data_IF_041870429347
#
_entry.id   IF_041870429347
#
_cell.length_a   1.000
_cell.length_b   1.000
_cell.length_c   1.000
_cell.angle_alpha   90.00
_cell.angle_beta   90.00
_cell.angle_gamma   90.00
#
_symmetry.space_group_name_H-M   'P 1'
#
loop_
_entity.id
_entity.type
_entity.pdbx_description
1 polymer ?
#
# COMPACT_ATOMS: atom_id res chain seq x y z
N UNK A 1 3.64 7.29 6.97
CA UNK A 1 5.08 6.89 5.84
C UNK A 1 6.02 7.96 6.51
N UNK A 2 5.76 8.87 7.55
CA UNK A 2 6.76 9.49 8.20
C UNK A 2 7.72 9.39 8.92
N UNK A 3 7.79 7.69 9.65
CA UNK A 3 9.02 6.91 10.18
C UNK A 3 9.34 6.14 9.70
N UNK A 4 9.57 6.04 8.13
CA UNK A 4 10.22 5.33 6.92
C UNK A 4 12.13 5.60 7.11
N UNK A 5 12.17 6.99 6.77
CA UNK A 5 13.24 7.97 6.70
C UNK A 5 13.93 7.51 8.37
N UNK A 6 13.54 7.71 9.53
CA UNK A 6 14.29 7.87 10.38
C UNK A 6 14.03 6.46 10.88
N UNK A 7 14.16 5.72 10.79
CA UNK A 7 13.77 3.80 10.87
C UNK A 7 15.39 3.28 10.49
N UNK A 8 15.15 3.57 8.66
CA UNK A 8 16.40 3.14 8.15
C UNK A 8 17.72 3.62 8.55
N UNK A 9 17.46 4.93 8.98
CA UNK A 9 18.44 5.91 9.49
C UNK A 9 19.14 5.22 11.10
N UNK A 10 18.08 5.26 11.53
CA UNK A 10 18.28 4.48 12.85
C UNK A 10 19.37 3.53 12.60
N UNK A 11 18.64 1.83 12.05
CA UNK A 11 19.43 0.89 11.89
C UNK A 11 20.77 1.01 10.95
N UNK A 12 21.01 2.19 10.26
CA UNK A 12 21.94 2.04 9.62
C UNK A 12 23.16 2.47 10.60
N UNK A 13 23.15 3.49 11.26
CA UNK A 13 23.55 3.98 12.16
C UNK A 13 24.21 2.70 13.17
N UNK A 14 23.39 1.71 13.55
CA UNK A 14 23.36 0.83 14.34
C UNK A 14 24.37 -0.34 13.98
N UNK A 15 24.15 -0.23 12.27
CA UNK A 15 24.64 -1.52 11.75
C UNK A 15 25.51 -1.27 10.68
N UNK A 16 25.92 -0.21 10.41
CA UNK A 16 26.76 0.36 9.69
C UNK A 16 27.77 -0.71 8.25
N UNK A 17 27.68 -1.94 9.08
CA UNK A 17 28.27 -2.93 7.75
C UNK A 17 27.31 -3.65 7.21
N UNK A 18 26.18 -3.05 7.63
CA UNK A 18 25.02 -3.82 6.78
C UNK A 18 24.31 -3.75 5.79
N UNK A 19 24.12 -4.11 4.78
CA UNK A 19 23.73 -3.90 4.09
C UNK A 19 22.72 -3.75 3.36
N UNK A 20 21.15 -2.87 3.36
CA UNK A 20 19.60 -2.71 3.52
C UNK A 20 19.04 -2.87 2.51
N UNK A 21 18.46 -3.47 2.39
CA UNK A 21 17.56 -3.43 0.71
C UNK A 21 16.32 -3.41 1.16
N UNK A 22 15.15 -2.92 0.61
CA UNK A 22 13.91 -3.43 1.10
C UNK A 22 12.99 -4.20 0.03
N UNK A 23 12.83 -4.84 0.04
CA UNK A 23 12.45 -6.34 -0.60
C UNK A 23 11.11 -6.17 -0.79
N UNK A 24 10.14 -5.28 -0.55
CA UNK A 24 8.55 -5.03 -1.34
C UNK A 24 8.40 -3.64 0.19
N UNK A 25 7.54 -2.45 -0.88
CA UNK A 25 7.12 -1.64 -0.83
C UNK A 25 5.64 -1.19 -1.40
N UNK A 26 4.75 -0.50 -1.16
CA UNK A 26 3.71 -0.43 -2.43
C UNK A 26 2.49 -0.48 -1.46
N UNK A 27 1.36 0.76 -2.32
CA UNK A 27 0.10 0.87 -1.55
C UNK A 27 -1.10 0.60 -2.25
N UNK A 28 -1.94 0.09 -2.35
CA UNK A 28 -3.40 0.06 -3.21
C UNK A 28 -3.53 1.69 -4.05
N UNK A 29 -4.12 1.26 -5.22
CA UNK A 29 -4.54 3.01 -5.93
C UNK A 29 -5.20 2.26 -7.15
N UNK A 30 -6.85 2.74 -6.91
CA UNK A 30 -7.58 2.58 -7.98
C UNK A 30 -8.02 3.46 -8.58
N UNK A 31 -7.69 3.59 -10.17
CA UNK A 31 -7.97 4.72 -11.13
C UNK A 31 -9.36 5.22 -11.03
N UNK A 32 -10.46 4.60 -10.72
CA UNK A 32 -11.03 5.40 -10.36
C UNK A 32 -12.03 6.29 -9.01
N UNK A 33 -11.25 6.18 -8.15
CA UNK A 33 -11.12 6.54 -6.67
C UNK A 33 -10.40 8.16 -6.66
N UNK A 34 -10.91 9.11 -6.83
CA UNK A 34 -10.12 10.43 -6.22
C UNK A 34 -10.09 11.14 -5.63
N UNK A 35 -9.36 11.88 -4.73
CA UNK A 35 -9.48 12.62 -3.50
C UNK A 35 -9.03 14.28 -3.72
N UNK A 36 -9.32 15.18 -3.34
CA UNK A 36 -8.26 16.53 -3.25
C UNK A 36 -7.64 16.26 -1.71
N UNK A 37 -8.03 15.75 -1.20
CA UNK A 37 -7.41 15.32 0.15
C UNK A 37 -7.02 13.48 0.71
N UNK A 38 -6.12 13.32 -0.08
CA UNK A 38 -6.07 11.51 -0.35
C UNK A 38 -5.50 11.27 1.49
N UNK A 39 -6.20 10.50 1.84
CA UNK A 39 -6.22 9.87 3.12
C UNK A 39 -5.36 8.06 3.40
N UNK A 40 -5.03 7.59 4.48
CA UNK A 40 -4.61 6.43 3.99
C UNK A 40 -6.00 5.59 3.78
N UNK A 41 -5.95 4.17 3.69
CA UNK A 41 -7.12 3.71 3.30
C UNK A 41 -8.06 4.17 2.70
N UNK A 42 -8.03 5.09 1.75
CA UNK A 42 -9.18 5.80 0.67
C UNK A 42 -8.99 5.02 -0.65
N UNK A 43 -7.90 4.51 -0.63
CA UNK A 43 -7.49 3.39 -1.93
C UNK A 43 -7.55 4.35 -3.32
N UNK A 44 -7.45 5.72 -2.89
CA UNK A 44 -7.30 6.70 -4.34
C UNK A 44 -5.88 6.53 -5.29
N UNK A 45 -5.91 6.94 -6.16
CA UNK A 45 -5.12 6.80 -7.16
C UNK A 45 -4.22 8.02 -6.66
N UNK A 46 -4.52 9.06 -6.43
CA UNK A 46 -4.00 10.16 -5.62
C UNK A 46 -2.98 9.89 -4.30
N UNK A 47 -3.39 9.24 -3.28
CA UNK A 47 -2.82 9.05 -2.07
C UNK A 47 -1.35 7.53 -2.37
N UNK A 48 -1.94 6.78 -3.47
CA UNK A 48 -0.90 5.51 -4.06
C UNK A 48 -0.05 6.66 -4.32
N UNK A 49 0.17 7.62 -5.46
CA UNK A 49 0.98 8.79 -5.92
C UNK A 49 1.81 9.04 -4.59
N UNK A 50 0.96 9.80 -3.45
CA UNK A 50 1.30 10.53 -2.27
C UNK A 50 2.46 9.78 -1.87
N UNK A 51 2.26 8.00 -1.70
CA UNK A 51 3.01 7.21 -1.12
C UNK A 51 4.39 7.02 -1.75
N UNK A 52 4.04 7.04 -3.06
CA UNK A 52 5.34 6.71 -4.03
C UNK A 52 6.18 7.82 -4.40
N UNK A 53 5.37 9.20 -3.92
CA UNK A 53 6.45 10.59 -3.95
C UNK A 53 7.36 10.11 -2.56
N UNK A 54 6.92 10.35 -1.63
CA UNK A 54 7.51 10.22 -0.01
C UNK A 54 8.47 8.92 -0.14
N UNK A 55 7.91 7.77 -0.35
CA UNK A 55 9.42 6.68 -0.52
C UNK A 55 10.45 7.11 -1.80
N UNK A 56 10.17 7.53 -2.74
CA UNK A 56 10.86 7.82 -3.68
C UNK A 56 12.07 8.59 -3.18
N UNK A 57 11.48 9.98 -2.49
CA UNK A 57 12.56 10.77 -1.97
C UNK A 57 13.31 10.31 -0.85
N UNK A 58 12.65 9.08 0.29
CA UNK A 58 13.51 8.65 1.19
C UNK A 58 14.43 7.55 0.22
N UNK A 59 14.20 7.42 -0.71
CA UNK A 59 15.31 6.08 -1.02
C UNK A 59 16.25 7.13 -1.71
N UNK A 60 16.17 8.33 -1.83
CA UNK A 60 16.94 9.13 -3.12
C UNK A 60 17.93 9.91 -2.27
N UNK A 61 17.07 9.72 -1.02
CA UNK A 61 18.20 10.77 0.16
C UNK A 61 19.31 9.55 1.14
N UNK A 62 19.08 8.59 0.78
CA UNK A 62 19.59 6.98 1.35
C UNK A 62 20.67 6.58 0.62
N UNK A 63 21.26 6.96 -0.22
CA UNK A 63 21.99 5.89 -1.22
C UNK A 63 22.85 4.63 -0.67
N UNK A 64 23.23 4.58 0.22
CA UNK A 64 23.29 3.23 1.48
C UNK A 64 22.31 2.40 1.41
N UNK A 65 21.35 2.56 0.80
CA UNK A 65 19.92 1.44 0.88
C UNK A 65 20.45 1.34 -0.82
N UNK A 66 20.71 -0.16 -0.52
CA UNK A 66 21.35 -0.98 -2.12
C UNK A 66 19.77 -1.29 -3.04
N UNK A 67 19.13 -1.38 -2.72
CA UNK A 67 18.08 -1.81 -3.57
C UNK A 67 16.86 -1.51 -3.15
N UNK A 68 15.38 -1.37 -4.08
CA UNK A 68 14.36 -0.98 -3.35
C UNK A 68 13.53 -1.71 -4.57
N UNK A 69 12.20 -2.55 -4.19
CA UNK A 69 11.42 -3.47 -4.69
C UNK A 69 9.76 -2.82 -4.61
N UNK A 70 9.47 -1.82 -5.75
CA UNK A 70 8.25 -1.40 -5.43
C UNK A 70 7.25 -3.25 -5.64
N UNK A 71 6.32 -3.16 -5.37
CA UNK A 71 5.55 -3.93 -5.10
C UNK A 71 3.98 -3.25 -5.81
N UNK A 72 3.62 -3.04 -6.94
CA UNK A 72 4.26 -3.84 -8.27
C UNK A 72 4.14 -2.99 -9.44
N UNK A 73 4.76 -4.02 -10.13
CA UNK A 73 4.59 -2.80 -11.30
C UNK A 73 3.19 -3.19 -12.33
N UNK A 74 2.24 -3.81 -12.07
CA UNK A 74 1.15 -4.45 -12.47
C UNK A 74 0.30 -4.86 -11.46
N UNK A 75 -0.87 -4.41 -10.94
CA UNK A 75 -2.39 -5.10 -10.87
C UNK A 75 -2.67 -6.11 -11.28
N UNK A 76 -3.02 -6.92 -10.62
CA UNK A 76 -3.27 -8.58 -10.67
C UNK A 76 -4.15 -9.22 -9.65
N UNK A 77 -4.29 -10.55 -10.31
CA UNK A 77 -5.57 -10.97 -9.99
C UNK A 77 -5.10 -11.39 -8.68
N UNK A 78 -5.59 -11.46 -7.61
CA UNK A 78 -5.69 -11.75 -5.89
C UNK A 78 -7.02 -12.68 -5.46
N UNK A 79 -7.61 -13.90 -5.74
CA UNK A 79 -8.76 -14.13 -5.16
C UNK A 79 -9.28 -14.01 -3.62
N UNK A 80 -8.08 -14.00 -2.93
CA UNK A 80 -8.25 -13.59 -1.38
C UNK A 80 -8.28 -12.32 -1.25
N UNK A 81 -8.10 -11.02 -1.98
CA UNK A 81 -8.38 -9.78 -1.46
C UNK A 81 -9.83 -9.09 -1.98
N UNK A 82 -10.03 -8.07 -1.39
CA UNK A 82 -10.90 -7.41 -1.68
C UNK A 82 -10.60 -5.56 -1.09
N UNK A 83 -9.75 -5.34 -1.60
CA UNK A 83 -9.47 -3.73 -1.26
C UNK A 83 -10.22 -2.86 -1.80
N UNK A 84 -10.69 -1.96 -0.82
CA UNK A 84 -11.38 -0.83 -2.51
C UNK A 84 -12.23 -0.82 -2.97
N UNK A 85 -13.27 -2.11 -2.55
CA UNK A 85 -14.34 -2.82 -2.93
C UNK A 85 -13.84 -3.39 -4.66
N UNK A 86 -12.81 -4.14 -5.15
CA UNK A 86 -11.94 -4.46 -5.95
C UNK A 86 -12.40 -6.25 -5.54
N UNK A 87 -12.94 -7.22 -5.95
CA UNK A 87 -13.02 -8.33 -5.50
C UNK A 87 -11.98 -8.98 -6.36
N UNK A 88 -11.16 -9.78 -5.55
CA UNK A 88 -10.01 -10.70 -6.72
C UNK A 88 -8.88 -10.16 -7.00
N UNK A 89 -8.82 -8.72 -6.38
CA UNK A 89 -7.52 -7.85 -7.33
C UNK A 89 -6.57 -7.66 -5.88
N UNK A 90 -5.50 -7.44 -6.59
CA UNK A 90 -4.60 -6.68 -6.22
C UNK A 90 -3.90 -5.03 -6.95
N UNK A 91 -4.51 -4.06 -6.13
CA UNK A 91 -4.08 -2.87 -7.15
C UNK A 91 -3.09 -1.97 -6.70
N UNK A 92 -2.08 -2.94 -5.97
CA UNK A 92 -1.00 -2.21 -5.89
C UNK A 92 0.00 -1.53 -7.29
N UNK A 93 -0.20 -2.05 -7.98
CA UNK A 93 0.25 -1.74 -9.57
C UNK A 93 0.40 -0.42 -10.02
N UNK A 94 1.80 -0.24 -10.65
CA UNK A 94 2.16 1.18 -10.57
C UNK A 94 1.49 1.26 -12.26
N UNK A 95 0.67 0.51 -13.05
CA UNK A 95 -0.36 0.02 -14.44
C UNK A 95 -1.03 -0.67 -13.59
N UNK A 96 -2.13 -0.82 -14.75
CA UNK A 96 -3.22 -1.56 -14.23
C UNK A 96 -2.89 -2.89 -15.28
N UNK A 97 -4.40 -3.98 -14.25
CA UNK A 97 -3.72 -5.64 -14.50
C UNK A 97 -4.22 -5.52 -16.67
N UNK A 98 -4.36 -4.67 -17.21
CA UNK A 98 -4.33 -5.08 -18.39
C UNK A 98 -3.38 -4.42 -19.23
N UNK A 99 -2.35 -3.71 -18.44
CA UNK A 99 -1.14 -3.16 -18.41
C UNK A 99 -1.11 -2.08 -19.60
N UNK A 100 -2.35 -1.52 -19.46
CA UNK A 100 -2.59 -0.54 -20.90
C UNK A 100 -2.48 0.70 -20.16
N UNK A 101 -3.08 1.45 -19.14
CA UNK A 101 -2.69 2.71 -18.26
C UNK A 101 -1.81 2.21 -17.16
N UNK A 102 -0.98 3.05 -17.47
CA UNK A 102 -0.25 3.89 -16.32
C UNK A 102 -0.41 4.72 -15.30
N UNK A 103 -0.51 4.97 -13.85
CA UNK A 103 -1.18 5.47 -12.73
C UNK A 103 -0.04 6.22 -12.37
N UNK A 104 -0.48 7.57 -11.92
CA UNK A 104 0.43 8.21 -11.71
C UNK A 104 1.50 7.96 -10.73
N UNK A 105 1.63 7.38 -9.81
CA UNK A 105 2.85 6.78 -9.25
C UNK A 105 3.82 6.19 -10.02
N UNK A 106 3.63 5.31 -11.90
CA UNK A 106 4.61 5.43 -12.49
C UNK A 106 5.03 6.21 -12.80
N UNK A 107 4.44 7.91 -12.54
CA UNK A 107 5.51 8.77 -13.46
C UNK A 107 6.23 9.04 -12.38
N UNK A 108 6.29 9.14 -10.86
CA UNK A 108 6.58 9.46 -10.03
C UNK A 108 7.94 8.83 -10.09
N UNK A 109 8.18 7.84 -10.87
CA UNK A 109 9.44 6.96 -10.72
C UNK A 109 9.91 7.12 -11.97
N UNK A 110 9.65 7.34 -13.10
CA UNK A 110 10.00 7.87 -14.27
C UNK A 110 10.65 9.63 -13.89
N UNK A 111 9.93 9.90 -12.98
CA UNK A 111 10.89 11.79 -12.71
C UNK A 111 11.85 11.21 -11.71
N UNK A 112 11.82 10.36 -11.01
CA UNK A 112 12.74 9.59 -10.06
C UNK A 112 14.39 9.29 -10.64
N UNK A 113 13.80 8.44 -11.56
CA UNK A 113 14.72 7.49 -12.67
C UNK A 113 15.28 7.64 -14.01
N UNK A 114 14.19 7.80 -14.61
CA UNK A 114 14.69 8.44 -16.00
C UNK A 114 15.83 9.50 -16.03
N UNK A 115 16.46 9.54 -17.21
CA UNK A 115 17.66 10.04 -17.49
C UNK A 115 16.94 11.08 -19.09
N UNK A 116 15.85 10.34 -19.41
CA UNK A 116 15.14 11.30 -20.84
C UNK A 116 14.41 12.41 -20.12
N UNK A 117 13.69 13.24 -20.67
CA UNK A 117 13.49 14.80 -20.43
C UNK A 117 12.42 14.01 -20.20
N UNK A 118 11.52 14.37 -19.07
CA UNK A 118 10.14 13.94 -18.77
C UNK A 118 9.07 15.25 -18.22
N UNK A 119 8.07 15.51 -18.72
CA UNK A 119 7.13 15.85 -17.57
C UNK A 119 5.62 15.21 -18.00
N UNK A 120 4.86 15.03 -16.67
CA UNK A 120 3.64 14.50 -16.35
C UNK A 120 2.76 15.58 -15.45
N UNK A 121 1.73 15.48 -15.80
CA UNK A 121 0.40 16.12 -15.49
C UNK A 121 -0.05 15.24 -14.56
N UNK A 122 -0.04 14.84 -13.50
CA UNK A 122 -0.90 13.85 -12.35
C UNK A 122 -2.76 14.64 -12.32
N UNK A 123 -3.38 13.44 -11.72
CA UNK A 123 -4.75 13.37 -11.75
C UNK A 123 -5.82 14.03 -13.14
N UNK A 124 -4.97 13.41 -13.85
CA UNK A 124 -5.64 13.61 -15.04
C UNK A 124 -6.57 12.24 -15.56
N UNK A 125 -7.65 11.69 -14.58
CA UNK A 125 -8.81 10.59 -14.25
C UNK A 125 -9.64 11.11 -13.35
N UNK A 126 -8.83 12.30 -12.40
CA UNK A 126 -9.89 13.25 -11.72
C UNK A 126 -10.06 14.06 -12.48
N UNK A 127 -10.79 14.43 -13.48
CA UNK A 127 -10.96 15.20 -14.87
C UNK A 127 -12.16 16.55 -14.47
N UNK A 128 -12.77 15.83 -13.49
CA UNK A 128 -14.35 16.83 -12.76
C UNK A 128 -13.56 17.31 -11.99
N UNK A 129 -13.37 18.65 -11.59
CA UNK A 129 -13.03 19.42 -10.22
C UNK A 129 -13.86 20.10 -9.71
N UNK A 130 -14.52 20.27 -8.40
CA UNK A 130 -15.57 20.93 -7.94
C UNK A 130 -14.75 22.42 -7.25
N UNK A 131 -15.38 23.15 -6.70
CA UNK A 131 -14.36 24.61 -6.02
C UNK A 131 -13.72 25.45 -6.40
N UNK A 132 -12.98 26.53 -5.96
CA UNK A 132 -12.52 27.74 -6.01
C UNK A 132 -11.50 28.22 -7.37
N UNK A 133 -10.50 26.83 -5.94
CA UNK A 133 -9.33 26.43 -6.90
C UNK A 133 -8.89 24.56 -6.84
N UNK A 134 -8.06 24.50 -7.40
CA UNK A 134 -7.56 23.08 -7.11
C UNK A 134 -6.26 23.33 -7.50
N UNK A 135 -5.49 22.13 -6.85
CA UNK A 135 -3.97 21.66 -7.14
C UNK A 135 -4.02 21.37 -8.61
N UNK A 136 -2.80 21.34 -8.96
CA UNK A 136 -2.20 20.55 -10.58
C UNK A 136 -0.79 20.64 -10.19
N UNK A 137 -0.69 19.03 -9.90
CA UNK A 137 0.42 18.19 -9.47
C UNK A 137 1.21 17.99 -10.93
N UNK A 138 2.83 18.11 -11.06
CA UNK A 138 3.41 18.34 -12.54
C UNK A 138 4.59 16.81 -11.50
N UNK A 139 4.80 15.99 -12.42
CA UNK A 139 6.34 15.56 -12.13
C UNK A 139 7.32 15.45 -13.06
N UNK A 140 8.45 15.68 -12.57
CA UNK A 140 9.40 16.18 -13.66
C UNK A 140 10.85 15.67 -13.41
N UNK A 141 12.08 15.39 -14.41
CA UNK A 141 13.21 15.45 -13.88
C UNK A 141 13.74 16.45 -14.31
N UNK A 142 13.11 17.74 -14.50
CA UNK A 142 13.93 19.29 -15.14
C UNK A 142 13.39 19.68 -13.54
N UNK A 143 14.56 20.96 -13.70
CA UNK A 143 14.37 21.72 -12.49
C UNK A 143 13.24 22.83 -12.20
N UNK A 144 12.90 23.26 -13.84
CA UNK A 144 12.11 24.11 -13.95
C UNK A 144 10.79 23.98 -14.54
N UNK A 145 9.78 24.09 -14.14
CA UNK A 145 7.94 23.65 -15.03
C UNK A 145 7.55 25.10 -14.92
N UNK A 146 6.91 25.21 -16.04
CA UNK A 146 6.15 26.21 -16.25
C UNK A 146 4.55 26.08 -16.46
N UNK A 147 3.34 26.05 -15.89
CA UNK A 147 2.43 25.72 -16.04
C UNK A 147 1.78 27.12 -16.62
N UNK A 148 0.30 26.24 -17.62
CA UNK A 148 -0.82 27.08 -18.48
C UNK A 148 -1.92 26.73 -17.94
N UNK A 149 -2.82 27.80 -17.97
CA UNK A 149 -4.74 27.58 -18.16
C UNK A 149 -5.33 28.08 -19.13
N UNK A 150 -5.60 27.62 -19.91
CA UNK A 150 -6.27 27.73 -20.81
C UNK A 150 -5.31 28.97 -22.01
N UNK A 151 -4.13 28.26 -22.02
CA UNK A 151 -2.92 29.20 -22.85
C UNK A 151 -2.33 30.65 -22.29
N UNK A 152 -2.90 30.51 -21.20
CA UNK A 152 -2.22 31.75 -19.82
C UNK A 152 -0.99 31.30 -19.14
N UNK A 153 -0.09 32.02 -18.76
CA UNK A 153 0.88 31.62 -18.17
C UNK A 153 -0.08 32.04 -16.52
N UNK A 154 0.47 30.86 -15.77
CA UNK A 154 -0.30 30.61 -14.17
C UNK A 154 0.48 30.64 -13.41
N UNK A 155 1.91 30.10 -13.52
CA UNK A 155 2.94 30.38 -12.63
C UNK A 155 4.27 29.42 -13.44
N UNK A 156 5.12 29.73 -12.91
CA UNK A 156 6.77 28.58 -12.63
C UNK A 156 7.10 28.43 -11.52
N UNK A 157 7.89 27.28 -11.16
CA UNK A 157 7.91 26.82 -10.28
C UNK A 157 9.38 25.95 -10.56
N UNK A 158 10.37 26.05 -9.50
CA UNK A 158 11.61 25.49 -9.33
C UNK A 158 11.19 24.28 -7.92
N UNK A 159 11.56 23.27 -8.83
CA UNK A 159 11.27 22.40 -7.47
C UNK A 159 12.21 20.82 -8.13
N UNK A 160 12.17 19.80 -6.96
CA UNK A 160 12.45 18.38 -7.00
C UNK A 160 11.38 17.37 -7.33
N UNK A 161 11.51 17.06 -8.86
CA UNK A 161 10.57 15.81 -8.71
C UNK A 161 8.89 15.85 -9.04
N UNK A 162 8.55 16.69 -8.08
CA UNK A 162 7.11 17.31 -7.52
C UNK A 162 7.04 18.65 -7.50
N UNK A 163 6.01 19.50 -8.43
CA UNK A 163 5.59 20.34 -8.57
C UNK A 163 4.37 20.55 -8.10
N UNK A 164 3.75 21.50 -7.37
CA UNK A 164 2.74 21.90 -7.10
C UNK A 164 1.84 23.39 -7.39
N UNK A 165 0.70 23.33 -8.00
CA UNK A 165 0.17 24.66 -8.74
C UNK A 165 -0.88 24.67 -7.78
N UNK A 166 -1.75 25.86 -7.29
CA UNK A 166 -2.45 26.01 -6.96
C UNK A 166 -3.58 26.64 -7.87
N UNK A 167 -4.31 26.50 -8.71
CA UNK A 167 -4.82 26.97 -9.57
C UNK A 167 -6.41 27.54 -9.60
N UNK A 168 -7.40 28.55 -10.12
CA UNK A 168 -8.07 29.03 -10.09
C UNK A 168 -8.52 28.13 -11.52
N UNK A 169 -9.54 27.59 -11.95
CA UNK A 169 -10.30 26.99 -12.72
C UNK A 169 -11.30 27.96 -13.91
N UNK A 170 -11.77 27.71 -14.93
CA UNK A 170 -12.72 28.89 -15.38
C UNK A 170 -14.38 27.46 -15.67
N UNK A 171 -15.22 28.00 -15.81
CA UNK A 171 -16.58 27.37 -15.96
C UNK A 171 -16.22 26.46 -17.14
N UNK A 172 -16.55 25.05 -16.90
CA UNK A 172 -16.66 24.00 -18.20
C UNK A 172 -15.36 23.74 -18.13
N UNK A 173 -15.00 23.65 -19.36
CA UNK A 173 -13.70 22.80 -20.07
C UNK A 173 -12.40 23.93 -19.91
N UNK A 174 -11.66 23.11 -18.96
CA UNK A 174 -10.07 23.55 -19.14
C UNK A 174 -8.60 22.85 -19.63
N UNK A 175 -8.16 23.70 -20.54
CA UNK A 175 -6.94 23.02 -20.80
C UNK A 175 -5.91 23.46 -20.31
N UNK A 176 -5.00 22.72 -19.95
CA UNK A 176 -4.32 22.27 -18.30
C UNK A 176 -2.82 22.28 -19.33
N UNK A 177 -1.54 23.36 -19.35
CA UNK A 177 -0.51 22.31 -20.12
C UNK A 177 0.89 22.55 -19.15
N UNK A 178 1.53 21.71 -18.92
CA UNK A 178 2.88 21.98 -18.04
C UNK A 178 4.24 21.75 -19.23
N UNK A 179 4.87 22.82 -19.21
CA UNK A 179 6.20 22.96 -19.82
C UNK A 179 7.40 22.83 -19.04
N UNK A 180 8.51 21.81 -19.55
CA UNK A 180 9.71 21.77 -19.12
C UNK A 180 10.54 21.14 -19.93
N UNK A 181 11.18 22.65 -19.78
CA UNK A 181 12.35 22.45 -21.04
C UNK A 181 12.17 22.55 -22.36
N UNK A 182 12.59 21.34 -22.61
CA UNK A 182 11.59 21.00 -24.22
C UNK A 182 10.40 20.17 -24.61
N UNK A 183 10.39 19.40 -23.32
CA UNK A 183 9.04 18.26 -23.22
C UNK A 183 7.98 19.30 -22.47
N UNK A 184 6.77 18.60 -22.64
CA UNK A 184 5.40 19.05 -22.58
C UNK A 184 4.01 17.78 -22.01
N UNK A 185 3.47 18.35 -21.33
CA UNK A 185 2.78 17.61 -21.40
C UNK A 185 0.83 18.10 -20.91
N UNK A 186 -0.14 18.18 -21.42
CA UNK A 186 -1.19 18.53 -21.59
C UNK A 186 -2.36 17.16 -21.02
N UNK A 187 -3.55 18.25 -20.28
CA UNK A 187 -4.65 17.40 -20.13
C UNK A 187 -6.41 18.87 -20.13
N UNK A 188 -6.93 18.08 -20.26
CA UNK A 188 -8.23 18.73 -20.04
C UNK A 188 -8.88 18.28 -18.46
N UNK A 189 -9.23 19.41 -17.72
CA UNK A 189 -10.07 19.10 -16.47
C UNK A 189 -11.39 20.09 -16.70
N UNK A 190 -12.33 19.52 -16.55
CA UNK A 190 -14.05 20.41 -16.24
C UNK A 190 -13.97 20.99 -15.10
N UNK A 191 -14.65 22.31 -14.69
CA UNK A 191 -15.10 22.52 -13.71
C UNK A 191 -16.49 22.50 -13.18
N UNK A 192 -16.56 21.53 -12.20
CA UNK A 192 -17.89 21.64 -12.03
C UNK A 192 -18.87 21.98 -10.48
N UNK A 193 -19.76 22.26 -10.37
CA UNK A 193 -20.71 22.49 -9.04
C UNK A 193 -20.27 21.70 -7.85
N UNK A 194 -20.15 19.69 -8.39
CA UNK A 194 -20.00 18.73 -7.32
C UNK A 194 -19.57 17.73 -8.60
N UNK A 195 -18.56 17.65 -7.92
CA UNK A 195 -17.76 16.39 -8.63
C UNK A 195 -18.59 14.91 -8.39
N UNK A 196 -18.35 14.19 -9.37
CA UNK A 196 -19.05 12.99 -9.52
C UNK A 196 -19.24 12.00 -8.03
N UNK A 197 -20.15 11.41 -7.72
CA UNK A 197 -20.23 10.45 -7.03
C UNK A 197 -19.08 9.20 -7.15
N UNK A 198 -19.55 8.96 -8.22
CA UNK A 198 -18.56 7.83 -8.59
C UNK A 198 -16.78 7.91 -8.30
N UNK A 199 -16.09 9.44 -8.03
CA UNK A 199 -15.08 9.02 -7.63
C UNK A 199 -14.49 8.54 -6.19
N UNK A 200 -15.50 8.44 -5.20
CA UNK A 200 -15.44 7.82 -3.75
C UNK A 200 -15.72 6.74 -3.78
N UNK A 201 -15.36 6.19 -3.15
CA UNK A 201 -15.12 4.59 -2.78
C UNK A 201 -16.26 4.77 -2.04
N UNK A 202 -17.40 3.52 -2.48
CA UNK A 202 -17.98 3.03 -1.43
C UNK A 202 -17.82 3.35 0.03
N UNK A 203 -19.07 3.35 1.14
CA UNK A 203 -18.52 2.98 2.29
C UNK A 203 -18.70 1.31 2.63
N UNK A 204 -17.37 1.73 3.18
CA UNK A 204 -16.38 0.17 3.80
C UNK A 204 -17.46 -0.03 5.27
N UNK A 205 -17.92 -1.89 4.74
CA UNK A 205 -17.81 -2.07 6.11
C UNK A 205 -16.61 -2.70 6.51
N UNK A 206 -15.61 -1.52 7.92
CA UNK A 206 -14.87 -2.05 8.19
C UNK A 206 -14.26 -3.48 8.85
N UNK A 207 -15.74 -3.85 8.67
CA UNK A 207 -15.46 -5.39 9.16
C UNK A 207 -14.45 -6.60 8.02
N UNK A 208 -14.68 -5.60 6.67
CA UNK A 208 -14.37 -6.48 5.79
C UNK A 208 -12.72 -6.00 5.15
N UNK A 209 -11.88 -5.07 5.78
CA UNK A 209 -10.60 -4.69 5.17
C UNK A 209 -9.89 -4.28 6.81
N UNK A 210 -9.03 -5.05 6.88
CA UNK A 210 -8.24 -4.76 7.80
C UNK A 210 -7.36 -6.02 8.25
N UNK A 211 -6.42 -5.96 9.15
CA UNK A 211 -5.95 -6.73 9.99
C UNK A 211 -7.12 -6.44 11.24
N UNK A 212 -7.87 -7.34 11.84
CA UNK A 212 -8.75 -6.72 13.06
C UNK A 212 -7.40 -6.65 13.86
N UNK A 213 -8.01 -5.59 14.70
CA UNK A 213 -7.44 -5.48 16.31
C UNK A 213 -7.58 -6.28 17.13
N UNK A 214 -7.04 -7.56 17.19
CA UNK A 214 -7.47 -8.86 18.03
C UNK A 214 -6.68 -8.56 19.34
N UNK A 215 -5.95 -8.00 19.07
CA UNK A 215 -5.27 -7.77 20.91
C UNK A 215 -5.93 -7.47 21.65
N UNK A 216 -7.19 -6.64 21.48
CA UNK A 216 -8.23 -6.33 22.35
C UNK A 216 -9.06 -7.35 22.62
N UNK A 217 -8.88 -8.55 21.88
CA UNK A 217 -9.48 -10.06 22.27
C UNK A 217 -8.97 -10.77 23.01
N UNK A 218 -7.93 -10.75 23.26
CA UNK A 218 -6.99 -11.52 24.00
C UNK A 218 -6.59 -11.51 25.43
N UNK A 219 -6.89 -12.08 26.58
CA UNK A 219 -7.32 -11.29 27.51
C UNK A 219 -5.53 -11.50 28.24
N UNK A 220 -5.70 -11.04 29.28
CA UNK A 220 -4.00 -11.08 29.95
C UNK A 220 -3.61 -12.29 30.44
N UNK A 221 -3.12 -12.98 29.86
CA UNK A 221 -2.38 -14.59 30.17
C UNK A 221 -1.20 -14.10 31.04
N UNK A 222 -1.06 -14.80 32.48
CA UNK A 222 0.12 -14.88 33.16
C UNK A 222 1.54 -15.17 32.32
N UNK A 223 2.07 -13.88 31.38
CA UNK A 223 3.29 -14.28 30.78
C UNK A 223 4.82 -14.91 31.78
N UNK A 224 4.73 -15.45 33.12
CA UNK A 224 5.82 -16.01 33.62
C UNK A 224 5.83 -17.22 33.48
N UNK A 225 5.13 -18.10 32.82
CA UNK A 225 5.78 -19.32 32.74
C UNK A 225 6.12 -19.46 31.25
N UNK A 226 7.31 -20.32 30.99
CA UNK A 226 7.62 -20.77 29.80
C UNK A 226 6.83 -21.88 29.35
N UNK A 227 6.49 -21.46 27.96
CA UNK A 227 5.88 -22.00 27.14
C UNK A 227 6.00 -23.59 27.28
N UNK A 228 5.27 -24.83 27.56
CA UNK A 228 5.62 -26.21 27.58
C UNK A 228 5.31 -26.90 26.08
N UNK A 229 6.02 -28.26 25.45
CA UNK A 229 6.04 -28.51 23.82
C UNK A 229 6.02 -29.83 24.41
N UNK A 230 4.84 -31.06 25.28
CA UNK A 230 4.80 -32.11 25.51
C UNK A 230 4.67 -32.90 24.24
N UNK A 231 5.47 -34.41 24.44
CA UNK A 231 6.14 -35.24 23.48
C UNK A 231 4.26 -35.77 23.24
N UNK A 232 4.32 -36.08 22.05
CA UNK A 232 2.70 -36.50 21.32
C UNK A 232 1.62 -35.28 21.56
N UNK A 233 1.91 -34.52 21.71
CA UNK A 233 1.05 -33.33 21.40
C UNK A 233 1.21 -32.39 20.61
N UNK A 234 0.04 -31.73 19.73
CA UNK A 234 0.12 -30.65 19.06
C UNK A 234 0.99 -29.15 19.73
N UNK A 235 0.99 -28.79 19.06
CA UNK A 235 1.59 -27.13 19.88
C UNK A 235 1.88 -26.12 18.24
N UNK A 236 2.50 -24.80 18.90
CA UNK A 236 3.03 -24.15 17.81
C UNK A 236 3.67 -24.22 17.28
N UNK A 237 5.01 -25.32 17.57
CA UNK A 237 5.45 -25.43 16.53
C UNK A 237 5.31 -26.73 15.30
N UNK A 238 4.13 -26.96 15.36
CA UNK A 238 3.21 -28.17 14.08
C UNK A 238 3.35 -26.81 13.05
N UNK A 239 3.31 -27.75 11.70
CA UNK A 239 3.05 -27.19 10.38
C UNK A 239 1.93 -26.61 10.63
N UNK A 240 0.79 -25.88 9.58
CA UNK A 240 -0.65 -25.83 9.57
C UNK A 240 -0.64 -27.47 8.65
N UNK A 241 0.00 -28.17 7.59
CA UNK A 241 -0.38 -29.04 7.61
C UNK A 241 -0.48 -30.92 8.16
N UNK A 242 0.62 -30.23 9.48
CA UNK A 242 0.44 -31.54 10.57
C UNK A 242 -1.19 -30.96 11.27
N UNK A 243 -0.52 -29.61 11.46
CA UNK A 243 -2.58 -29.21 12.58
C UNK A 243 -3.54 -29.75 11.46
N UNK A 244 -3.54 -29.76 10.35
CA UNK A 244 -4.64 -30.07 9.52
C UNK A 244 -5.19 -31.93 9.80
N UNK A 245 -4.23 -32.70 10.11
CA UNK A 245 -4.35 -33.92 10.45
C UNK A 245 -5.41 -34.42 11.81
N UNK A 246 -5.64 -33.23 12.17
CA UNK A 246 -6.60 -33.08 13.82
C UNK A 246 -7.65 -31.75 13.12
N UNK A 247 -8.77 -32.10 13.28
CA UNK A 247 -10.09 -31.54 13.06
C UNK A 247 -10.66 -30.24 14.05
N UNK A 248 -9.92 -30.53 15.45
CA UNK A 248 -10.30 -29.84 17.00
C UNK A 248 -8.49 -28.69 16.51
N UNK A 249 -7.62 -29.31 16.11
CA UNK A 249 -6.19 -28.51 16.31
C UNK A 249 -6.04 -27.62 14.99
N UNK A 250 -6.66 -27.80 13.74
CA UNK A 250 -6.81 -27.06 12.58
C UNK A 250 -7.70 -26.44 12.90
N UNK A 251 -9.31 -26.58 13.50
CA UNK A 251 -9.90 -25.01 14.09
C UNK A 251 -9.44 -24.37 14.89
N UNK A 252 -8.87 -24.82 15.91
CA UNK A 252 -8.25 -23.44 16.78
C UNK A 252 -7.42 -22.73 15.92
N UNK A 253 -5.91 -23.46 15.15
CA UNK A 253 -4.78 -22.53 14.48
C UNK A 253 -5.86 -21.80 13.81
N UNK A 254 -6.86 -21.98 12.79
CA UNK A 254 -7.44 -21.21 11.64
C UNK A 254 -8.11 -20.38 12.22
N UNK A 255 -8.83 -20.58 13.65
CA UNK A 255 -9.28 -19.28 14.22
C UNK A 255 -8.62 -18.33 14.75
N UNK A 256 -6.96 -18.86 14.75
CA UNK A 256 -6.03 -18.08 15.35
C UNK A 256 -5.64 -16.96 13.99
N UNK A 257 -5.52 -17.76 12.91
CA UNK A 257 -5.16 -17.16 11.59
C UNK A 257 -6.58 -16.04 10.91
N UNK A 258 -7.70 -16.06 11.53
CA UNK A 258 -8.86 -15.23 10.52
C UNK A 258 -8.90 -14.56 11.86
N UNK A 259 -8.67 -14.61 13.37
CA UNK A 259 -8.75 -13.16 14.43
C UNK A 259 -7.03 -12.46 13.87
N UNK A 260 -6.32 -12.35 13.75
CA UNK A 260 -5.25 -12.09 13.72
C UNK A 260 -5.16 -11.40 11.99
N UNK A 261 -5.64 -11.76 11.20
CA UNK A 261 -5.55 -11.18 9.86
C UNK A 261 -6.81 -11.35 8.86
N UNK A 262 -7.75 -11.90 9.30
CA UNK A 262 -9.38 -11.46 9.05
C UNK A 262 -9.82 -12.61 7.90
N UNK A 263 -8.38 -13.15 7.70
CA UNK A 263 -8.34 -14.56 6.45
C UNK A 263 -8.96 -15.47 6.94
N UNK A 264 -9.88 -16.22 5.98
CA UNK A 264 -10.57 -17.45 6.55
C UNK A 264 -9.25 -18.76 5.67
N UNK A 265 -8.65 -19.52 6.04
CA UNK A 265 -7.73 -20.51 5.47
C UNK A 265 -8.55 -21.49 5.62
N UNK A 266 -8.63 -22.09 4.88
CA UNK A 266 -9.17 -23.51 4.68
C UNK A 266 -7.68 -24.39 3.95
N UNK A 267 -8.25 -25.71 4.25
CA UNK A 267 -7.19 -26.69 3.00
C UNK A 267 -7.95 -27.26 2.04
N UNK A 268 -6.80 -26.92 0.91
CA UNK A 268 -7.08 -26.85 -0.64
C UNK A 268 -8.11 -25.57 -0.70
N UNK A 269 -7.79 -24.26 -0.31
CA UNK A 269 -8.40 -23.27 -0.67
C UNK A 269 -7.52 -22.09 -0.73
N UNK A 270 -7.07 -21.15 -1.67
CA UNK A 270 -6.60 -20.11 -1.78
C UNK A 270 -4.81 -20.14 -0.99
N UNK A 271 -4.76 -19.44 0.21
CA UNK A 271 -3.58 -18.99 0.70
C UNK A 271 -3.34 -20.49 1.28
N UNK A 272 -3.97 -21.54 1.70
CA UNK A 272 -3.48 -23.22 2.24
C UNK A 272 -2.22 -23.17 1.27
N UNK A 273 -1.85 -23.41 0.19
CA UNK A 273 -1.04 -23.89 -0.29
C UNK A 273 0.75 -23.36 0.15
N UNK A 274 0.29 -21.49 0.26
CA UNK A 274 1.35 -21.09 0.77
C UNK A 274 2.01 -20.78 2.47
N UNK A 275 0.44 -21.38 2.96
CA UNK A 275 0.90 -21.55 4.45
C UNK A 275 0.53 -22.70 5.13
N UNK A 276 0.49 -23.79 4.58
CA UNK A 276 0.43 -25.04 5.05
C UNK A 276 1.70 -25.62 5.65
N UNK A 277 2.83 -25.36 5.32
CA UNK A 277 4.58 -25.22 5.52
C UNK A 277 4.86 -24.36 7.08
N UNK A 278 3.99 -23.36 7.02
CA UNK A 278 4.13 -22.34 8.12
C UNK A 278 3.67 -23.16 9.79
N UNK A 279 4.58 -22.42 10.82
CA UNK A 279 4.39 -23.00 12.15
C UNK A 279 2.99 -22.32 12.51
N UNK A 280 2.20 -21.57 13.57
CA UNK A 280 1.56 -20.58 13.93
C UNK A 280 2.64 -19.56 14.47
N UNK A 281 3.87 -19.79 15.66
CA UNK A 281 4.88 -19.58 15.66
C UNK A 281 5.48 -18.24 14.64
N UNK A 282 6.08 -19.03 13.57
CA UNK A 282 6.64 -18.47 12.39
C UNK A 282 5.47 -17.20 12.36
N UNK A 283 4.20 -17.68 11.82
CA UNK A 283 3.26 -16.63 11.50
C UNK A 283 2.89 -15.22 12.11
N UNK A 284 3.18 -15.79 13.36
CA UNK A 284 2.66 -14.64 14.60
C UNK A 284 3.87 -13.84 14.39
N UNK A 285 5.04 -14.68 14.34
CA UNK A 285 6.39 -13.16 13.92
C UNK A 285 5.94 -12.60 12.91
N UNK A 286 5.50 -12.82 11.66
CA UNK A 286 5.79 -12.58 10.54
C UNK A 286 4.80 -11.49 10.55
N UNK A 287 3.88 -11.25 11.76
CA UNK A 287 2.65 -10.09 11.67
C UNK A 287 2.33 -9.39 12.74
N UNK A 288 3.53 -9.70 13.58
CA UNK A 288 4.39 -8.95 14.09
C UNK A 288 3.37 -8.98 16.25
N UNK A 289 2.35 -10.11 16.56
CA UNK A 289 1.45 -10.72 16.78
C UNK A 289 2.03 -10.78 18.66
N UNK A 290 1.09 -10.03 19.41
CA UNK A 290 1.67 -10.14 20.78
C UNK A 290 1.79 -11.77 21.95
N UNK A 291 2.76 -11.68 22.07
CA UNK A 291 3.52 -12.77 23.39
C UNK A 291 2.31 -13.72 23.86
N UNK A 292 1.14 -13.10 24.46
CA UNK A 292 0.41 -13.71 24.99
C UNK A 292 -0.87 -13.80 24.34
N UNK A 293 -0.90 -13.99 22.92
CA UNK A 293 -1.87 -15.00 21.68
C UNK A 293 -1.08 -16.35 21.51
N UNK A 294 0.38 -15.92 21.16
CA UNK A 294 0.84 -17.27 20.88
C UNK A 294 0.92 -18.34 22.20
N UNK A 295 1.28 -18.04 23.30
CA UNK A 295 1.31 -18.61 24.52
C UNK A 295 -0.28 -19.29 24.62
N UNK A 296 -1.00 -18.72 24.75
CA UNK A 296 -2.74 -19.05 24.73
C UNK A 296 -3.16 -19.61 23.60
N UNK A 297 -2.93 -20.03 22.10
CA UNK A 297 -3.00 -21.00 21.46
C UNK A 297 -2.05 -22.21 21.77
N UNK A 298 -0.65 -21.84 22.30
CA UNK A 298 -0.08 -23.31 22.78
C UNK A 298 -0.47 -23.74 23.46
N UNK A 299 -1.11 -23.20 24.63
CA UNK A 299 -2.20 -23.39 25.95
C UNK A 299 -3.29 -24.66 25.68
N UNK A 300 -3.59 -23.93 24.20
CA UNK A 300 -4.76 -24.72 24.11
C UNK A 300 -4.20 -26.09 22.97
N UNK A 301 -3.68 -26.07 22.37
CA UNK A 301 -2.86 -26.89 21.22
C UNK A 301 -1.99 -28.49 21.97
N UNK A 302 -1.68 -28.17 22.97
CA UNK A 302 -0.65 -29.29 23.86
C UNK A 302 -1.83 -30.13 24.91
N UNK A 303 -2.89 -29.51 24.31
CA UNK A 303 -3.95 -30.39 25.30
C UNK A 303 -4.93 -31.66 24.07
N UNK A 304 -4.29 -31.37 22.80
CA UNK A 304 -4.68 -32.41 21.89
C UNK A 304 -3.39 -33.07 21.16
N UNK A 305 -4.02 -34.42 21.68
CA UNK A 305 -2.80 -35.57 21.19
C UNK A 305 -2.50 -35.66 20.01
N UNK A 306 -1.60 -36.25 19.21
CA UNK A 306 -1.22 -36.46 17.72
C UNK A 306 -1.39 -37.82 17.81
#
# INVERSE_FOLDING_TARGET
>A
MEQNGPWLDKFHAEHPDICIGISEYGTEGIINWHSNDPQCKDYTEEYQALYHEHLAQVFEDRPWVWATHCWNMFDFGCAARNEGGVAGRNNKGLMTIDRKTKKDSYFVYQAYWSKQPMVHIAGRRHAQRAGETTEIKVYSNQDTVVLYVNGKEVGQQTAHRVFKFNVALEEGFNTILAVAGDVKDSITLEKVEKEPDCYTLPEFNERQEGVANWFKQVGSLDLKAPMEFPEGYYSIKDSMEDLSKNEEALALATRAVKLATNFDIKPGVGMWDMMKRMTPETMAKMINMPDGFIESLNAQLIKIKK
#
